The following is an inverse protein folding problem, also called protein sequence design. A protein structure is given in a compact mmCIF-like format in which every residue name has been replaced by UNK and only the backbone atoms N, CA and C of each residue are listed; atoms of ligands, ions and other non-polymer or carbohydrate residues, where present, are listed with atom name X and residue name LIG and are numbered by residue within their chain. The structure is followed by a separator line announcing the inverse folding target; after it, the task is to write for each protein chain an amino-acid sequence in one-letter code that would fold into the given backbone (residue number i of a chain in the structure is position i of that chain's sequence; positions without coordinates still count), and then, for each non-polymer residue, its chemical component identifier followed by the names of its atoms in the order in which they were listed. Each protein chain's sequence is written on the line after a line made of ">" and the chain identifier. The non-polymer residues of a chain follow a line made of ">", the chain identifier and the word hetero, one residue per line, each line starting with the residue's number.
data_IF_963989172209
#
_entry.id   IF_963989172209
#
_cell.length_a   1.000
_cell.length_b   1.000
_cell.length_c   1.000
_cell.angle_alpha   90.00
_cell.angle_beta   90.00
_cell.angle_gamma   90.00
#
_symmetry.space_group_name_H-M   'P 1'
#
loop_
_entity.id
_entity.type
_entity.pdbx_description
1 polymer ?
#
# COMPACT_ATOMS: atom_id res chain seq x y z
N UNK A 1 13.60 -9.58 -6.89
CA UNK A 1 14.88 -10.23 -5.89
C UNK A 1 13.92 -10.37 -4.94
N UNK A 2 13.34 -11.80 -4.07
CA UNK A 2 12.42 -12.19 -3.11
C UNK A 2 13.06 -11.92 -1.76
N UNK A 3 12.83 -11.26 -0.65
CA UNK A 3 12.85 -11.39 0.56
C UNK A 3 11.69 -11.93 1.45
N UNK A 4 12.45 -13.40 1.87
CA UNK A 4 11.63 -13.81 3.18
C UNK A 4 11.81 -13.58 4.71
N UNK A 5 11.23 -13.17 4.87
CA UNK A 5 11.06 -12.97 6.66
C UNK A 5 10.45 -13.58 7.46
N UNK A 6 10.88 -13.43 8.65
CA UNK A 6 10.13 -14.74 9.42
C UNK A 6 8.79 -13.83 10.17
N UNK A 7 8.03 -14.54 10.45
CA UNK A 7 7.02 -14.14 11.33
C UNK A 7 5.85 -15.07 11.73
N UNK A 8 5.34 -15.22 13.06
CA UNK A 8 4.72 -16.38 14.05
C UNK A 8 3.74 -16.50 13.40
N UNK A 9 2.80 -15.52 12.42
CA UNK A 9 1.45 -16.49 11.90
C UNK A 9 1.45 -16.99 10.34
N UNK A 10 2.80 -17.14 10.32
CA UNK A 10 3.50 -17.64 8.88
C UNK A 10 4.40 -19.33 9.43
N UNK A 11 3.95 -20.35 9.45
CA UNK A 11 4.86 -21.42 10.28
C UNK A 11 6.16 -21.41 9.20
N UNK A 12 7.39 -21.44 9.55
CA UNK A 12 8.08 -20.73 9.18
C UNK A 12 8.83 -21.62 7.94
N UNK A 13 8.88 -20.83 6.65
CA UNK A 13 9.63 -21.15 5.60
C UNK A 13 10.74 -21.35 5.81
N UNK A 14 11.79 -22.27 6.32
CA UNK A 14 13.09 -22.43 6.08
C UNK A 14 13.80 -22.50 4.98
N UNK A 15 13.29 -21.64 3.89
CA UNK A 15 13.83 -21.66 2.69
C UNK A 15 14.71 -20.85 2.18
N UNK A 16 15.86 -20.45 2.11
CA UNK A 16 16.86 -20.00 1.42
C UNK A 16 16.56 -20.18 -0.37
N UNK A 17 16.31 -18.82 -0.79
CA UNK A 17 16.62 -18.60 -2.05
C UNK A 17 15.45 -19.40 -2.81
N UNK A 18 14.51 -19.43 -2.84
CA UNK A 18 13.51 -19.46 -3.61
C UNK A 18 12.34 -18.81 -4.02
N UNK A 19 11.81 -18.79 -5.45
CA UNK A 19 10.40 -17.80 -5.52
C UNK A 19 9.49 -18.29 -5.03
N UNK A 20 8.94 -18.03 -3.79
CA UNK A 20 7.57 -18.16 -3.01
C UNK A 20 6.69 -19.27 -4.11
N UNK A 21 6.22 -20.44 -3.59
CA UNK A 21 5.05 -20.62 -4.28
C UNK A 21 4.16 -19.78 -4.75
N UNK A 22 3.24 -20.57 -5.62
CA UNK A 22 1.78 -19.69 -5.18
C UNK A 22 0.83 -19.35 -4.30
N UNK A 23 0.91 -18.43 -3.35
CA UNK A 23 0.05 -19.03 -1.98
C UNK A 23 0.61 -18.89 -0.91
N UNK A 24 2.25 -18.47 -0.91
CA UNK A 24 3.12 -18.61 0.00
C UNK A 24 3.24 -16.72 0.39
N UNK A 25 3.39 -16.39 1.92
CA UNK A 25 3.38 -15.42 2.55
C UNK A 25 5.01 -14.57 1.86
N UNK A 26 4.85 -13.54 1.07
CA UNK A 26 6.06 -12.80 0.67
C UNK A 26 5.57 -11.77 0.13
N UNK A 27 7.36 -10.86 0.12
CA UNK A 27 7.52 -9.75 -0.61
C UNK A 27 8.13 -9.87 -1.14
N UNK A 28 7.22 -9.35 -2.32
CA UNK A 28 8.27 -9.52 -3.95
C UNK A 28 7.98 -7.97 -4.31
N UNK A 29 9.91 -7.94 -5.59
CA UNK A 29 9.70 -6.71 -6.02
C UNK A 29 10.04 -7.24 -7.42
N UNK A 30 8.93 -6.58 -8.08
CA UNK A 30 9.16 -6.49 -9.31
C UNK A 30 10.01 -5.18 -10.03
N UNK A 31 10.48 -5.01 -11.23
CA UNK A 31 11.47 -3.87 -12.16
C UNK A 31 10.66 -4.03 -13.26
N UNK A 32 10.25 -2.85 -13.76
CA UNK A 32 9.49 -2.59 -15.33
C UNK A 32 10.89 -2.90 -16.27
N UNK A 33 10.54 -3.44 -17.26
CA UNK A 33 11.62 -3.91 -18.11
C UNK A 33 12.29 -3.11 -18.79
N UNK A 34 11.09 -2.26 -19.56
CA UNK A 34 11.53 -0.96 -20.10
C UNK A 34 11.63 0.52 -19.21
N UNK A 35 11.64 0.23 -18.34
CA UNK A 35 11.35 1.34 -17.00
C UNK A 35 12.10 1.07 -16.12
N UNK A 36 13.85 0.59 -15.81
CA UNK A 36 14.21 0.32 -14.63
C UNK A 36 13.91 1.44 -13.35
N UNK A 37 13.08 2.37 -13.76
CA UNK A 37 13.21 3.60 -12.85
C UNK A 37 11.69 2.89 -11.71
N UNK A 38 11.05 2.45 -12.19
CA UNK A 38 9.78 1.84 -11.85
C UNK A 38 9.53 0.17 -11.36
N UNK A 39 9.35 0.13 -10.05
CA UNK A 39 9.58 -0.81 -9.13
C UNK A 39 8.03 -0.90 -8.18
N UNK A 40 7.55 -2.02 -8.70
CA UNK A 40 6.52 -2.71 -7.47
C UNK A 40 6.66 -3.69 -6.89
N UNK A 41 6.36 -3.36 -5.43
CA UNK A 41 6.21 -4.32 -4.26
C UNK A 41 5.08 -4.94 -4.26
N UNK A 42 4.89 -6.45 -4.48
CA UNK A 42 3.93 -6.28 -3.95
C UNK A 42 4.29 -7.45 -2.68
N UNK A 43 3.01 -7.33 -1.34
CA UNK A 43 3.40 -7.78 -0.32
C UNK A 43 1.96 -8.78 -0.08
N UNK A 44 1.97 -10.36 0.34
CA UNK A 44 0.96 -10.92 -0.03
C UNK A 44 1.01 -11.25 1.73
N UNK A 45 2.34 -11.15 2.76
CA UNK A 45 2.12 -11.62 3.89
C UNK A 45 2.06 -10.53 4.75
N UNK A 46 1.31 -10.64 6.17
CA UNK A 46 1.74 -9.56 6.88
C UNK A 46 3.39 -9.36 7.29
N UNK A 47 3.52 -8.35 7.69
CA UNK A 47 5.05 -8.05 8.22
C UNK A 47 4.76 -7.89 9.85
N UNK A 48 5.42 -8.01 10.83
CA UNK A 48 5.30 -7.71 12.15
C UNK A 48 6.05 -6.39 12.47
N UNK A 49 5.21 -5.85 13.28
CA UNK A 49 5.53 -4.21 13.68
C UNK A 49 6.45 -3.68 13.79
N UNK A 50 7.79 -4.89 14.46
CA UNK A 50 9.16 -4.41 14.77
C UNK A 50 9.94 -5.31 13.50
N UNK A 51 9.26 -5.30 12.58
CA UNK A 51 9.74 -5.45 11.32
C UNK A 51 9.87 -4.48 10.06
N UNK A 52 8.93 -4.06 10.65
CA UNK A 52 8.35 -2.45 9.63
C UNK A 52 9.35 -1.65 9.41
N UNK A 53 10.09 -1.09 10.38
CA UNK A 53 10.85 -0.19 10.36
C UNK A 53 12.18 -0.26 9.21
N UNK A 54 12.69 -1.97 9.46
CA UNK A 54 13.96 -2.23 8.47
C UNK A 54 13.06 -2.80 7.12
N UNK A 55 12.02 -3.03 6.74
CA UNK A 55 11.39 -3.14 5.35
C UNK A 55 11.31 -1.59 5.03
N UNK A 56 10.98 -0.77 5.93
CA UNK A 56 10.59 0.72 5.25
C UNK A 56 12.13 1.01 4.57
N UNK A 57 13.32 1.14 5.00
CA UNK A 57 14.38 1.51 4.37
C UNK A 57 14.74 1.43 3.37
N UNK A 58 13.91 0.54 2.54
CA UNK A 58 14.41 0.20 1.14
C UNK A 58 13.46 1.30 0.09
N UNK A 59 12.40 2.40 0.14
CA UNK A 59 11.81 3.46 0.05
C UNK A 59 12.99 4.56 -0.28
N UNK A 60 14.32 4.61 -0.20
CA UNK A 60 15.16 5.74 0.23
C UNK A 60 15.48 6.23 -1.17
N UNK A 61 15.40 6.83 -1.76
CA UNK A 61 15.25 7.24 -2.98
C UNK A 61 14.51 7.97 -4.02
N UNK A 62 13.49 7.21 -3.47
CA UNK A 62 11.98 7.03 -4.41
C UNK A 62 11.14 7.99 -4.31
N UNK A 63 9.92 7.88 -5.14
CA UNK A 63 8.68 8.67 -5.40
C UNK A 63 8.03 7.56 -4.81
N UNK A 64 7.03 7.06 -3.31
CA UNK A 64 6.32 6.29 -2.89
C UNK A 64 4.95 6.12 -3.38
N UNK A 65 4.15 5.42 -4.38
CA UNK A 65 2.56 5.21 -3.97
C UNK A 65 2.27 3.77 -3.47
N UNK A 66 1.18 3.84 -2.56
CA UNK A 66 0.96 2.84 -1.51
C UNK A 66 -0.65 2.27 -2.47
N UNK A 67 -0.83 1.26 -2.58
CA UNK A 67 -2.12 0.83 -2.80
C UNK A 67 -2.57 -0.02 -1.50
N UNK A 68 -3.80 0.34 -0.66
CA UNK A 68 -4.27 -0.65 0.29
C UNK A 68 -5.74 -0.56 0.36
N UNK A 69 -6.11 -1.81 0.58
CA UNK A 69 -7.65 -2.11 1.30
C UNK A 69 -7.65 -2.03 2.67
N UNK A 70 -8.71 -1.77 3.13
CA UNK A 70 -9.56 -1.79 4.44
C UNK A 70 -10.87 -1.93 4.58
N UNK A 71 -11.38 -3.09 5.44
CA UNK A 71 -12.85 -3.05 5.87
C UNK A 71 -13.34 -1.45 6.23
N UNK A 72 -14.59 -1.47 5.53
CA UNK A 72 -15.17 -0.40 5.81
C UNK A 72 -15.81 0.03 7.01
N UNK A 73 -15.93 -1.71 8.14
CA UNK A 73 -16.04 -1.10 9.29
C UNK A 73 -14.77 0.11 10.07
N UNK A 74 -14.06 -0.18 9.43
CA UNK A 74 -12.90 0.51 10.16
C UNK A 74 -12.67 2.14 10.06
N UNK A 75 -13.69 2.37 9.04
CA UNK A 75 -14.20 3.99 8.76
C UNK A 75 -14.77 4.41 9.42
N UNK A 76 -13.97 5.37 10.46
CA UNK A 76 -14.79 6.65 11.29
C UNK A 76 -14.94 7.61 10.83
N UNK A 77 -16.60 7.52 10.52
CA UNK A 77 -16.98 9.13 9.88
C UNK A 77 -18.26 9.07 11.17
N UNK A 78 -19.11 10.84 11.13
CA UNK A 78 -20.16 10.73 12.36
C UNK A 78 -21.17 10.18 11.51
N UNK A 79 -21.13 10.49 10.25
CA UNK A 79 -22.24 10.42 8.76
C UNK A 79 -22.33 8.62 8.26
N UNK A 80 -22.57 7.88 9.36
CA UNK A 80 -22.78 6.65 9.14
C UNK A 80 -24.04 6.15 7.89
N UNK A 81 -24.98 7.14 7.62
CA UNK A 81 -25.90 6.83 7.19
C UNK A 81 -26.21 7.73 5.66
N UNK A 82 -25.06 8.34 5.17
CA UNK A 82 -25.12 9.06 4.06
C UNK A 82 -24.46 9.07 2.71
N UNK A 83 -24.31 8.55 2.28
CA UNK A 83 -24.38 8.43 0.61
C UNK A 83 -22.91 8.15 -0.58
N UNK A 84 -22.26 7.34 0.40
CA UNK A 84 -21.07 7.14 -0.21
C UNK A 84 -20.86 5.45 -0.81
N UNK A 85 -20.72 5.62 -2.25
CA UNK A 85 -20.61 4.22 -2.74
C UNK A 85 -20.27 3.16 -2.32
N UNK A 86 -20.24 2.34 -1.76
CA UNK A 86 -19.04 1.39 -1.32
C UNK A 86 -18.84 0.79 -3.13
N UNK A 87 -17.56 0.17 -2.85
CA UNK A 87 -16.26 0.60 -1.96
C UNK A 87 -15.77 2.22 -2.83
N UNK A 88 -15.33 2.69 -1.82
CA UNK A 88 -14.69 4.61 -1.89
C UNK A 88 -13.03 4.52 -1.66
N UNK A 89 -12.56 5.78 -2.34
CA UNK A 89 -11.04 5.73 -1.58
C UNK A 89 -10.89 7.47 -1.32
N UNK A 90 -9.97 7.05 -0.11
CA UNK A 90 -9.17 8.27 0.60
C UNK A 90 -7.78 8.31 0.24
N UNK A 91 -7.47 9.39 0.39
CA UNK A 91 -6.12 9.45 0.52
C UNK A 91 -5.29 9.83 1.66
N UNK A 92 -3.83 9.79 2.10
CA UNK A 92 -2.84 9.62 2.81
C UNK A 92 -1.61 10.26 1.92
N UNK A 93 -0.93 11.71 2.28
CA UNK A 93 0.10 12.17 2.01
C UNK A 93 1.53 12.15 2.94
N UNK A 94 2.44 12.48 2.33
CA UNK A 94 3.68 12.58 3.08
C UNK A 94 3.72 14.47 2.67
N UNK A 95 4.00 15.29 3.64
CA UNK A 95 4.89 16.71 3.58
C UNK A 95 5.20 16.91 2.17
N UNK A 96 6.43 16.02 2.03
CA UNK A 96 7.01 16.09 0.72
C UNK A 96 6.35 15.84 -0.85
N UNK A 97 4.99 15.31 -0.97
CA UNK A 97 4.21 15.18 -1.75
C UNK A 97 3.16 16.34 -2.27
N UNK A 98 3.93 17.08 -3.16
CA UNK A 98 3.08 18.81 -3.31
C UNK A 98 2.03 18.30 -4.84
N UNK A 99 2.04 16.87 -5.33
CA UNK A 99 1.09 17.11 -6.06
C UNK A 99 -0.31 16.73 -5.76
N UNK A 100 -1.30 17.14 -6.69
CA UNK A 100 -2.77 16.51 -6.20
C UNK A 100 -2.62 15.08 -6.26
N UNK A 101 -3.44 14.52 -4.87
CA UNK A 101 -4.02 13.11 -4.93
C UNK A 101 -5.32 13.04 -6.08
N UNK A 102 -5.40 11.60 -6.20
CA UNK A 102 -6.42 11.85 -7.45
C UNK A 102 -8.30 11.11 -6.41
N UNK A 103 -8.27 11.45 -5.31
CA UNK A 103 -9.29 11.10 -4.53
C UNK A 103 -9.23 12.38 -2.92
N UNK A 104 -10.40 12.35 -2.07
CA UNK A 104 -10.27 13.14 -1.13
C UNK A 104 -9.21 12.70 0.00
N UNK A 105 -8.96 13.31 0.64
CA UNK A 105 -7.69 12.94 1.52
C UNK A 105 -8.75 12.21 2.62
N UNK A 106 -8.35 11.38 3.71
CA UNK A 106 -9.12 11.10 5.33
C UNK A 106 -9.39 12.02 5.73
N UNK A 107 -10.47 12.09 6.44
CA UNK A 107 -10.59 12.83 7.25
C UNK A 107 -10.61 12.25 8.62
N UNK A 108 -9.86 13.48 9.64
CA UNK A 108 -9.85 12.96 11.07
C UNK A 108 -11.44 12.63 11.57
N UNK A 109 -11.03 11.08 12.31
CA UNK A 109 -9.98 10.90 13.22
C UNK A 109 -9.65 9.64 12.81
N UNK A 110 -9.97 9.26 11.30
CA UNK A 110 -9.52 7.93 10.93
C UNK A 110 -7.57 7.77 10.78
N UNK A 111 -7.50 6.66 11.22
CA UNK A 111 -5.82 6.15 11.27
C UNK A 111 -5.55 5.10 10.41
N UNK A 112 -4.63 5.13 10.18
CA UNK A 112 -3.87 4.49 8.92
C UNK A 112 -2.96 2.94 10.19
N UNK A 113 -2.76 1.63 9.96
CA UNK A 113 -2.01 1.02 10.49
C UNK A 113 -1.15 -0.08 9.74
N UNK A 114 -0.21 -0.63 10.30
CA UNK A 114 0.15 -2.07 9.45
C UNK A 114 1.54 -1.33 8.53
N UNK A 115 1.24 -2.27 7.82
CA UNK A 115 2.74 -2.06 6.52
C UNK A 115 2.44 -0.69 5.86
N UNK A 116 1.71 -0.52 5.07
CA UNK A 116 1.08 0.92 4.68
C UNK A 116 1.16 2.77 5.51
N UNK A 117 0.49 2.13 7.11
CA UNK A 117 0.91 3.04 7.63
C UNK A 117 2.48 2.94 7.94
N UNK A 118 2.96 2.46 8.50
CA UNK A 118 4.74 2.58 8.28
C UNK A 118 5.51 3.04 6.79
N UNK A 119 5.16 2.92 5.96
CA UNK A 119 5.63 3.01 4.52
C UNK A 119 5.64 5.09 4.53
N UNK A 120 4.46 5.02 4.98
CA UNK A 120 3.96 6.94 4.78
C UNK A 120 4.53 7.07 5.86
N UNK A 121 4.72 6.61 7.03
CA UNK A 121 5.54 7.30 8.17
C UNK A 121 6.53 7.29 7.63
N UNK A 122 7.75 6.74 7.18
CA UNK A 122 9.12 6.50 6.84
C UNK A 122 9.06 7.67 6.11
N UNK A 123 8.00 7.48 4.97
CA UNK A 123 8.46 8.58 3.99
C UNK A 123 8.26 10.32 4.37
N UNK A 124 7.43 10.05 5.49
CA UNK A 124 6.64 11.46 6.14
C UNK A 124 8.38 12.00 6.82
N UNK A 125 8.99 10.95 7.80
CA UNK A 125 10.09 11.56 8.25
C UNK A 125 11.07 11.87 7.76
N UNK A 126 11.41 11.13 6.66
CA UNK A 126 13.15 10.89 5.53
C UNK A 126 12.05 12.16 4.62
N UNK A 127 11.44 12.67 4.21
CA UNK A 127 10.64 14.15 3.42
C UNK A 127 10.63 13.27 2.06
N UNK A 128 10.03 11.96 1.81
CA UNK A 128 10.32 10.94 0.76
C UNK A 128 8.76 11.51 0.22
N UNK A 129 8.39 12.42 -1.21
CA UNK A 129 7.32 12.01 -1.79
C UNK A 129 6.41 10.92 -2.04
N UNK A 130 5.15 10.91 -1.17
CA UNK A 130 4.67 9.87 -0.62
C UNK A 130 3.17 10.12 -0.79
N UNK A 131 2.30 9.27 -1.69
CA UNK A 131 0.63 8.98 -1.35
C UNK A 131 0.44 7.45 -1.33
N UNK A 132 -0.45 7.48 -0.59
CA UNK A 132 -0.89 6.52 -0.08
C UNK A 132 -2.69 6.35 -0.42
N UNK A 133 -3.29 5.52 -1.28
CA UNK A 133 -4.78 5.42 -1.67
C UNK A 133 -5.43 4.27 -0.61
N UNK A 134 -6.37 4.66 -0.06
CA UNK A 134 -6.73 3.13 0.86
C UNK A 134 -7.96 3.44 -0.06
N UNK A 135 -8.05 2.00 -0.41
CA UNK A 135 -10.12 1.91 -0.67
C UNK A 135 -10.75 0.73 0.43
N UNK A 136 -11.72 1.71 0.80
CA UNK A 136 -12.72 1.32 1.56
C UNK A 136 -13.71 0.17 1.25
N UNK A 137 -13.56 -1.15 1.50
CA UNK A 137 -15.09 -2.10 0.87
C UNK A 137 -15.51 -3.02 2.26
N UNK A 138 -16.82 -3.13 1.49
CA UNK A 138 -17.35 -4.47 2.54
C UNK A 138 -17.01 -5.47 2.38
N UNK A 139 -16.63 -6.10 1.08
CA UNK A 139 -15.68 -7.31 0.89
C UNK A 139 -14.44 -7.85 1.39
N UNK A 140 -14.53 -8.61 2.21
CA UNK A 140 -13.25 -9.25 2.92
C UNK A 140 -12.33 -10.18 1.77
N UNK A 141 -13.13 -10.50 0.55
CA UNK A 141 -12.18 -11.15 -0.21
C UNK A 141 -11.51 -10.49 -1.36
N UNK A 142 -10.41 -10.97 -2.25
CA UNK A 142 -10.07 -10.27 -3.67
C UNK A 142 -11.11 -9.91 -4.41
N UNK A 143 -10.96 -8.64 -4.35
CA UNK A 143 -12.20 -8.14 -5.36
C UNK A 143 -11.91 -8.31 -6.66
N UNK A 144 -12.52 -7.74 -7.84
CA UNK A 144 -11.60 -7.28 -8.99
C UNK A 144 -12.36 -5.30 -9.00
N UNK A 145 -13.24 -5.01 -7.84
CA UNK A 145 -13.56 -3.56 -8.24
C UNK A 145 -12.77 -2.74 -7.31
N UNK A 146 -11.97 -3.09 -5.94
CA UNK A 146 -10.87 -2.66 -6.11
C UNK A 146 -10.45 -2.45 -6.92
N UNK A 147 -9.58 -3.63 -7.32
CA UNK A 147 -8.24 -4.32 -8.27
C UNK A 147 -8.30 -2.98 -9.67
N UNK A 148 -9.43 -2.98 -9.69
CA UNK A 148 -9.75 -2.05 -11.23
C UNK A 148 -9.42 -0.28 -10.67
N UNK A 149 -10.05 0.00 -9.76
CA UNK A 149 -10.28 1.39 -9.30
C UNK A 149 -8.31 1.54 -8.95
N UNK A 150 -7.93 0.66 -8.09
CA UNK A 150 -6.00 0.99 -8.00
C UNK A 150 -5.70 0.73 -9.77
N UNK A 151 -6.26 0.22 -10.75
CA UNK A 151 -5.45 0.28 -12.27
C UNK A 151 -5.48 1.53 -12.50
N UNK A 152 -6.85 2.01 -12.36
CA UNK A 152 -6.73 3.57 -12.72
C UNK A 152 -6.24 4.39 -12.00
N UNK A 153 -6.33 4.26 -10.86
CA UNK A 153 -5.16 5.42 -9.90
C UNK A 153 -4.01 5.34 -11.00
N UNK A 154 -3.44 4.02 -11.10
CA UNK A 154 -1.97 3.56 -11.40
C UNK A 154 -1.79 4.29 -13.18
N UNK A 155 -2.98 4.30 -14.12
CA UNK A 155 -2.84 4.75 -15.18
C UNK A 155 -3.13 6.23 -15.36
N UNK A 156 -3.37 6.79 -14.46
CA UNK A 156 -3.63 8.41 -14.04
C UNK A 156 -2.10 8.91 -13.18
N UNK A 157 -1.02 8.29 -12.36
CA UNK A 157 -0.39 8.68 -12.49
C UNK A 157 0.19 8.68 -13.16
N UNK A 158 0.80 7.69 -13.92
CA UNK A 158 1.66 7.15 -15.20
C UNK A 158 1.27 8.62 -16.45
N UNK A 159 0.22 8.88 -16.27
CA UNK A 159 -0.02 9.94 -17.48
C UNK A 159 0.40 11.18 -16.91
N UNK A 160 0.83 11.22 -15.87
CA UNK A 160 1.53 12.43 -14.79
C UNK A 160 2.99 12.66 -15.03
N UNK A 161 3.46 11.95 -15.68
CA UNK A 161 5.01 11.17 -15.52
C UNK A 161 5.18 11.51 -16.90
N UNK A 162 4.66 11.75 -17.96
CA UNK A 162 4.74 11.17 -19.71
C UNK A 162 4.18 13.05 -20.21
#
# INVERSE_FOLDING_TARGET
>A
GCVSLWNERSRGSSRQSSVPLPGEPACLFYRHMDNPAVLICQSTCYIAEDQLFQWTEKNRGLNVMVLSDSPVAEYKTPDYLYGSTIPFLRSFKSSAYKSQALCPAVEQPNILTGLPAAVLSHCQVHQIPAVLYQCYTDVISPDSTSSQRFAKINEAQSNLYT
#
